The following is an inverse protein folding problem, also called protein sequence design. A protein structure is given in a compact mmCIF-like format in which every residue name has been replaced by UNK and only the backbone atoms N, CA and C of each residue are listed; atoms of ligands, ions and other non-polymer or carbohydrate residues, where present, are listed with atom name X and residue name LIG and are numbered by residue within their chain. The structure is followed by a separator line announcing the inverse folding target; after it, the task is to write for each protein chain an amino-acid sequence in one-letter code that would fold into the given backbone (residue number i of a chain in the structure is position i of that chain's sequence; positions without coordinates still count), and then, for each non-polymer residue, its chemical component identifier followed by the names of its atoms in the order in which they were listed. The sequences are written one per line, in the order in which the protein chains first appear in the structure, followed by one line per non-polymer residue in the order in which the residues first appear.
data_IF_587632021833
#
_entry.id   IF_587632021833
#
_cell.length_a   1.000
_cell.length_b   1.000
_cell.length_c   1.000
_cell.angle_alpha   90.00
_cell.angle_beta   90.00
_cell.angle_gamma   90.00
#
_symmetry.space_group_name_H-M   'P 1'
#
loop_
_entity.id
_entity.type
_entity.pdbx_description
1 polymer ?
#
# COMPACT_ATOMS: atom_id res chain seq x y z
N UNK A 1 49.03 66.50 -32.78
CA UNK A 1 47.46 65.59 -32.10
C UNK A 1 47.56 64.56 -32.17
N UNK A 2 47.49 63.65 -31.13
CA UNK A 2 47.39 62.48 -31.37
C UNK A 2 46.22 61.70 -31.59
N UNK A 3 45.96 60.94 -32.58
CA UNK A 3 44.61 60.50 -33.30
C UNK A 3 44.57 59.65 -32.84
N UNK A 4 43.61 58.83 -31.98
CA UNK A 4 43.02 57.93 -31.36
C UNK A 4 42.67 57.14 -32.56
N UNK A 5 42.98 55.65 -33.07
CA UNK A 5 42.62 54.94 -33.82
C UNK A 5 41.20 54.41 -33.81
N UNK A 6 39.91 54.75 -34.44
CA UNK A 6 38.70 54.54 -34.17
C UNK A 6 38.61 52.74 -33.91
N UNK A 7 39.82 51.63 -34.67
CA UNK A 7 39.65 50.44 -34.75
C UNK A 7 39.88 50.26 -33.23
N UNK A 8 40.35 50.91 -32.49
CA UNK A 8 40.75 49.92 -30.56
C UNK A 8 39.36 50.08 -30.10
N UNK A 9 38.59 51.13 -30.05
CA UNK A 9 37.42 51.28 -29.99
C UNK A 9 36.10 49.89 -30.14
N UNK A 10 36.32 49.83 -31.45
CA UNK A 10 35.72 48.30 -32.01
C UNK A 10 35.97 47.11 -31.35
N UNK A 11 37.34 46.99 -31.42
CA UNK A 11 37.86 45.78 -31.14
C UNK A 11 37.35 45.31 -29.44
N UNK A 12 37.59 46.47 -28.63
CA UNK A 12 37.52 46.66 -27.23
C UNK A 12 35.58 46.05 -26.65
N UNK A 13 34.69 47.09 -27.54
CA UNK A 13 33.02 46.72 -27.77
C UNK A 13 33.22 45.14 -28.17
N UNK A 14 33.98 44.59 -29.70
CA UNK A 14 33.28 43.20 -30.00
C UNK A 14 34.33 41.90 -28.82
N UNK A 15 35.11 42.28 -28.01
CA UNK A 15 35.69 41.31 -27.09
C UNK A 15 34.57 41.38 -26.07
N UNK A 16 34.55 42.25 -25.38
CA UNK A 16 33.29 42.66 -24.19
C UNK A 16 32.03 42.11 -24.24
N UNK A 17 31.40 42.24 -25.70
CA UNK A 17 30.23 41.42 -26.22
C UNK A 17 30.27 40.42 -26.73
N UNK A 18 31.36 39.54 -27.14
CA UNK A 18 32.12 37.88 -27.16
C UNK A 18 31.75 37.19 -25.49
N UNK A 19 32.59 38.19 -24.26
CA UNK A 19 32.92 37.55 -23.04
C UNK A 19 31.96 37.97 -22.77
N UNK A 20 30.78 38.42 -22.68
CA UNK A 20 29.31 38.80 -22.02
C UNK A 20 28.07 37.58 -22.62
N UNK A 21 28.54 37.16 -24.13
CA UNK A 21 27.38 36.33 -24.57
C UNK A 21 28.00 34.89 -24.37
N UNK A 22 29.52 34.76 -24.07
CA UNK A 22 30.27 33.63 -23.43
C UNK A 22 29.32 33.00 -21.91
N UNK A 23 29.45 33.82 -21.13
CA UNK A 23 29.12 33.95 -19.94
C UNK A 23 27.51 33.81 -19.68
N UNK A 24 26.66 34.42 -20.64
CA UNK A 24 25.45 34.44 -20.41
C UNK A 24 24.82 32.89 -20.87
N UNK A 25 25.63 32.21 -21.82
CA UNK A 25 25.35 31.03 -22.56
C UNK A 25 26.03 30.02 -21.31
N UNK A 26 27.39 30.29 -20.52
CA UNK A 26 27.41 29.32 -19.33
C UNK A 26 25.93 29.73 -18.34
N UNK A 27 25.98 30.52 -18.10
CA UNK A 27 24.68 30.68 -16.89
C UNK A 27 23.79 30.29 -17.42
N UNK A 28 23.11 29.75 -18.52
CA UNK A 28 21.85 29.48 -19.34
C UNK A 28 22.07 27.99 -19.17
N UNK A 29 23.01 27.73 -19.97
CA UNK A 29 23.74 25.82 -19.63
C UNK A 29 23.21 25.57 -18.36
N UNK A 30 24.09 26.20 -17.33
CA UNK A 30 24.24 25.60 -15.99
C UNK A 30 22.47 26.11 -15.30
N UNK A 31 21.72 26.77 -15.68
CA UNK A 31 20.34 26.90 -15.30
C UNK A 31 19.35 25.74 -15.97
N UNK A 32 20.05 25.40 -17.42
CA UNK A 32 18.95 23.99 -17.73
C UNK A 32 19.88 22.93 -16.98
N UNK A 33 20.70 22.58 -17.08
CA UNK A 33 21.09 21.57 -15.73
C UNK A 33 20.76 21.66 -14.95
N UNK A 34 20.49 22.66 -13.71
CA UNK A 34 19.55 22.99 -12.58
C UNK A 34 18.48 22.64 -12.72
N UNK A 35 17.39 22.73 -13.80
CA UNK A 35 15.87 22.69 -14.06
C UNK A 35 15.54 21.08 -14.80
N UNK A 36 17.04 20.43 -15.10
CA UNK A 36 16.64 18.41 -15.62
C UNK A 36 17.52 18.18 -14.32
N UNK A 37 17.03 18.08 -12.85
CA UNK A 37 16.90 17.72 -11.25
C UNK A 37 15.02 17.88 -11.14
N UNK A 38 14.29 18.47 -11.99
CA UNK A 38 13.37 18.59 -11.43
C UNK A 38 12.49 16.85 -11.30
N UNK A 39 12.09 16.52 -10.28
CA UNK A 39 11.83 15.60 -9.76
C UNK A 39 11.36 14.73 -10.70
N UNK A 40 11.97 13.60 -10.24
CA UNK A 40 12.01 12.01 -10.60
C UNK A 40 10.76 11.96 -9.46
N UNK A 41 9.59 12.77 -9.39
CA UNK A 41 7.91 12.09 -8.87
C UNK A 41 8.49 10.68 -9.11
N UNK A 42 8.61 9.61 -8.27
CA UNK A 42 8.13 8.02 -8.37
C UNK A 42 7.44 7.80 -8.34
N UNK A 43 6.95 7.12 -9.98
CA UNK A 43 5.29 6.79 -9.58
C UNK A 43 5.46 6.12 -8.77
N UNK A 44 4.20 6.39 -7.74
CA UNK A 44 3.93 5.83 -6.55
C UNK A 44 3.55 4.06 -6.79
N UNK A 45 2.42 4.03 -7.95
CA UNK A 45 2.45 2.69 -7.89
C UNK A 45 2.87 2.19 -9.56
N UNK A 46 3.60 0.86 -9.55
CA UNK A 46 4.04 0.54 -10.81
C UNK A 46 3.07 0.87 -11.80
N UNK A 47 4.17 0.95 -13.04
CA UNK A 47 3.25 0.75 -14.37
C UNK A 47 2.61 -0.38 -14.82
N UNK A 48 1.54 -0.21 -15.24
CA UNK A 48 0.62 -1.63 -15.70
C UNK A 48 1.56 -2.35 -17.16
N UNK A 49 1.15 -3.61 -16.89
CA UNK A 49 1.95 -4.19 -17.55
C UNK A 49 1.13 -4.86 -19.06
N UNK A 50 1.57 -5.46 -20.31
CA UNK A 50 0.59 -5.92 -21.13
C UNK A 50 -0.07 -6.70 -21.13
N UNK A 51 -0.95 -6.33 -21.21
CA UNK A 51 -2.27 -7.43 -21.39
C UNK A 51 -3.72 -7.20 -19.67
N UNK A 52 -2.67 -5.99 -18.82
CA UNK A 52 -3.13 -6.03 -17.53
C UNK A 52 -4.24 -4.69 -17.95
N UNK A 53 -5.37 -5.28 -17.40
CA UNK A 53 -6.43 -4.25 -17.45
C UNK A 53 -6.76 -3.33 -16.09
N UNK A 54 -7.08 -2.24 -16.05
CA UNK A 54 -7.59 -1.25 -15.05
C UNK A 54 -9.37 -1.28 -15.38
N UNK A 55 -9.69 -1.09 -13.75
CA UNK A 55 -11.21 -0.44 -13.83
C UNK A 55 -11.43 0.13 -12.67
N UNK A 56 -11.76 1.61 -12.09
CA UNK A 56 -12.02 1.95 -11.13
C UNK A 56 -13.15 2.63 -10.78
N UNK A 57 -13.22 2.59 -9.44
CA UNK A 57 -14.87 3.34 -8.70
C UNK A 57 -14.00 4.56 -8.20
N UNK A 58 -15.16 5.67 -8.16
CA UNK A 58 -14.71 6.82 -7.54
C UNK A 58 -15.89 6.99 -6.46
N UNK A 59 -15.54 7.33 -5.33
CA UNK A 59 -16.18 7.86 -3.98
C UNK A 59 -15.39 9.21 -3.23
N UNK A 60 -16.69 9.50 -3.10
CA UNK A 60 -15.91 11.19 -2.53
C UNK A 60 -16.77 10.69 -0.88
N UNK A 61 -15.13 10.90 0.24
CA UNK A 61 -15.43 11.42 1.51
C UNK A 61 -15.66 12.69 1.91
N UNK A 62 -16.43 13.34 1.96
CA UNK A 62 -16.28 15.07 2.29
C UNK A 62 -15.58 15.98 1.04
N UNK A 63 -14.85 16.37 0.95
CA UNK A 63 -13.34 16.92 -0.01
C UNK A 63 -12.39 15.87 -0.42
N UNK A 64 -12.43 15.03 0.27
CA UNK A 64 -11.35 13.46 -0.12
C UNK A 64 -11.84 12.91 -1.04
N UNK A 65 -11.57 12.97 -2.54
CA UNK A 65 -11.40 12.17 -3.67
C UNK A 65 -10.84 10.37 -3.29
N UNK A 66 -11.52 9.47 -3.58
CA UNK A 66 -11.15 8.50 -3.48
C UNK A 66 -10.97 7.72 -4.95
N UNK A 67 -9.75 7.04 -5.19
CA UNK A 67 -10.04 6.13 -6.67
C UNK A 67 -9.72 4.36 -6.35
N UNK A 68 -10.54 3.71 -6.49
CA UNK A 68 -10.47 2.32 -6.04
C UNK A 68 -10.47 1.68 -7.48
N UNK A 69 -9.06 1.61 -7.80
CA UNK A 69 -8.72 1.05 -8.87
C UNK A 69 -8.13 -0.23 -9.00
N UNK A 70 -8.87 -1.10 -9.81
CA UNK A 70 -9.01 -2.30 -10.00
C UNK A 70 -7.72 -2.69 -10.90
N UNK A 71 -6.81 -3.48 -10.54
CA UNK A 71 -5.88 -3.97 -11.78
C UNK A 71 -5.76 -5.59 -11.81
N UNK A 72 -6.23 -5.53 -13.33
CA UNK A 72 -6.57 -7.24 -13.43
C UNK A 72 -5.41 -7.71 -14.57
N UNK A 73 -5.36 -8.96 -14.31
CA UNK A 73 -4.51 -9.73 -15.80
C UNK A 73 -4.70 -11.59 -15.79
N UNK A 74 -5.22 -11.98 -16.87
CA UNK A 74 -6.38 -13.19 -17.08
C UNK A 74 -7.59 -13.32 -16.32
N UNK A 75 -8.09 -14.48 -16.05
CA UNK A 75 -8.76 -15.02 -15.34
C UNK A 75 -8.35 -14.69 -13.59
N UNK A 76 -8.92 -13.69 -12.89
CA UNK A 76 -8.87 -13.84 -11.50
C UNK A 76 -8.55 -15.48 -10.62
N UNK A 77 -7.44 -15.94 -10.11
CA UNK A 77 -7.42 -16.73 -9.55
C UNK A 77 -7.56 -16.58 -8.19
N UNK A 78 -6.94 -15.15 -7.84
CA UNK A 78 -6.89 -14.61 -6.42
C UNK A 78 -7.49 -13.09 -6.70
N UNK A 79 -7.48 -12.52 -5.42
CA UNK A 79 -7.92 -11.02 -5.51
C UNK A 79 -7.23 -10.19 -4.25
N UNK A 80 -6.59 -9.35 -4.50
CA UNK A 80 -5.77 -8.60 -2.81
C UNK A 80 -6.38 -6.99 -3.26
N UNK A 81 -6.10 -6.67 -1.82
CA UNK A 81 -6.44 -5.32 -1.30
C UNK A 81 -5.57 -4.68 -0.41
N UNK A 82 -4.73 -3.48 -0.97
CA UNK A 82 -4.32 -2.57 -0.37
C UNK A 82 -5.38 -1.26 -0.37
N UNK A 83 -5.17 -0.68 1.06
CA UNK A 83 -6.04 0.28 1.53
C UNK A 83 -5.79 1.97 2.26
N UNK A 84 -3.91 1.40 2.31
CA UNK A 84 -3.24 2.52 2.45
C UNK A 84 -2.76 2.76 1.16
N UNK A 85 -2.72 4.16 0.49
CA UNK A 85 -2.63 4.45 -0.75
C UNK A 85 -0.18 4.69 -0.62
N UNK A 86 -0.25 5.38 1.10
CA UNK A 86 1.49 5.40 0.95
C UNK A 86 2.10 3.71 0.95
N UNK A 87 1.43 2.41 0.82
CA UNK A 87 1.64 1.32 0.81
C UNK A 87 2.54 0.48 -0.65
N UNK A 88 3.14 0.77 -0.57
CA UNK A 88 3.70 0.53 -2.47
C UNK A 88 4.28 -0.92 -2.61
N UNK A 89 5.37 -1.09 -1.85
CA UNK A 89 5.62 -2.22 -1.42
C UNK A 89 5.15 -3.90 -1.95
N UNK A 90 4.04 -3.68 -0.99
CA UNK A 90 2.65 -4.71 -1.37
C UNK A 90 2.15 -4.67 -2.67
N UNK A 91 1.61 -3.69 -3.43
CA UNK A 91 1.01 -3.31 -4.29
C UNK A 91 2.07 -3.88 -5.44
N UNK A 92 3.55 -3.53 -5.39
CA UNK A 92 4.20 -4.18 -6.30
C UNK A 92 4.91 -5.43 -6.52
N UNK A 93 4.36 -6.11 -5.24
CA UNK A 93 4.52 -7.27 -5.04
C UNK A 93 3.37 -8.40 -5.31
N UNK A 94 2.40 -7.57 -5.96
CA UNK A 94 1.04 -8.51 -6.12
C UNK A 94 0.71 -8.02 -7.88
N UNK A 95 1.59 -6.94 -8.42
CA UNK A 95 1.94 -7.01 -9.74
C UNK A 95 2.55 -8.09 -10.03
N UNK A 96 3.94 -7.97 -9.25
CA UNK A 96 5.11 -9.47 -9.72
C UNK A 96 3.98 -10.73 -9.82
N UNK A 97 3.21 -11.43 -9.07
CA UNK A 97 2.55 -12.00 -8.41
C UNK A 97 1.39 -12.43 -9.52
N UNK A 98 0.96 -11.28 -9.93
CA UNK A 98 -0.59 -11.24 -10.79
C UNK A 98 -0.07 -11.75 -12.56
N UNK A 99 0.96 -11.12 -12.57
CA UNK A 99 1.86 -10.97 -13.77
C UNK A 99 2.23 -12.72 -14.07
N UNK A 100 2.66 -13.06 -13.32
CA UNK A 100 2.92 -15.03 -12.84
C UNK A 100 2.00 -15.62 -13.32
N UNK A 101 0.85 -15.25 -12.31
CA UNK A 101 0.24 -16.09 -11.72
C UNK A 101 -1.57 -15.98 -11.93
N UNK A 102 -1.77 -14.66 -13.10
CA UNK A 102 -3.14 -13.80 -13.00
C UNK A 102 -3.70 -13.59 -11.75
N UNK A 103 -4.53 -12.52 -11.66
CA UNK A 103 -5.29 -12.26 -10.22
C UNK A 103 -5.94 -10.98 -10.61
N UNK A 104 -6.65 -9.70 -9.31
CA UNK A 104 -6.17 -9.03 -9.07
C UNK A 104 -5.96 -8.37 -8.18
N UNK A 105 -5.70 -7.11 -8.04
CA UNK A 105 -4.96 -5.82 -6.84
C UNK A 105 -6.73 -5.37 -6.60
N UNK A 106 -7.17 -4.71 -5.67
CA UNK A 106 -7.75 -3.62 -5.42
C UNK A 106 -6.95 -2.71 -4.76
N UNK A 107 -6.88 -1.37 -5.29
CA UNK A 107 -5.73 -0.35 -4.89
C UNK A 107 -6.62 0.55 -4.26
N UNK A 108 -6.81 1.16 -3.16
CA UNK A 108 -7.07 2.51 -2.93
C UNK A 108 -6.14 3.88 -2.84
N UNK A 109 -6.56 4.65 -3.83
CA UNK A 109 -5.95 6.09 -4.37
C UNK A 109 -6.42 6.77 -3.93
N UNK A 110 -5.73 7.86 -3.04
CA UNK A 110 -6.08 9.26 -2.27
C UNK A 110 -5.03 9.85 -2.05
N UNK A 111 -4.53 10.19 -2.58
CA UNK A 111 -2.98 11.46 -3.01
C UNK A 111 -1.84 11.02 -2.08
N UNK A 112 -1.66 9.20 -1.96
CA UNK A 112 -0.39 9.26 -1.14
C UNK A 112 -0.01 9.35 0.43
N UNK A 113 -1.36 9.69 0.79
CA UNK A 113 -1.38 9.72 2.02
C UNK A 113 -1.80 8.49 3.16
N UNK A 114 -1.51 8.06 4.24
CA UNK A 114 -1.85 6.62 5.02
C UNK A 114 -3.03 6.94 5.18
N UNK A 115 -3.14 8.03 6.08
CA UNK A 115 -4.96 8.38 6.60
C UNK A 115 -5.72 8.94 5.89
N UNK A 116 -7.23 8.53 5.68
CA UNK A 116 -7.97 9.26 5.66
C UNK A 116 -8.29 10.76 5.98
N UNK A 117 -7.95 11.21 5.17
CA UNK A 117 -8.23 13.50 5.81
C UNK A 117 -8.90 14.05 4.75
N UNK A 118 -9.77 14.24 5.07
CA UNK A 118 -11.48 15.44 4.60
C UNK A 118 -11.96 16.52 5.43
N UNK A 119 -12.60 17.11 4.66
CA UNK A 119 -13.44 18.35 5.23
C UNK A 119 -14.85 17.86 5.20
N UNK A 120 -15.25 18.35 6.37
CA UNK A 120 -16.90 18.83 5.86
C UNK A 120 -17.43 19.83 7.18
N UNK A 121 -18.39 20.14 6.61
CA UNK A 121 -18.73 21.45 7.71
C UNK A 121 -17.74 21.98 8.35
N UNK A 122 -16.63 22.54 7.59
CA UNK A 122 -15.40 23.81 8.03
C UNK A 122 -14.75 22.67 8.96
N UNK A 123 -15.33 21.54 9.62
CA UNK A 123 -14.13 20.90 10.17
C UNK A 123 -13.77 19.73 9.43
N UNK A 124 -12.20 19.54 10.10
CA UNK A 124 -11.16 18.68 9.57
C UNK A 124 -11.25 17.12 10.16
N UNK A 125 -11.80 16.07 9.38
CA UNK A 125 -11.79 14.54 10.44
C UNK A 125 -10.77 14.07 9.88
N UNK A 126 -10.00 12.78 10.54
CA UNK A 126 -9.06 12.40 10.33
C UNK A 126 -8.88 10.66 11.00
N UNK A 127 -9.08 10.09 9.79
CA UNK A 127 -9.24 8.34 10.59
C UNK A 127 -8.20 7.30 9.49
N UNK A 128 -7.66 5.78 10.21
CA UNK A 128 -7.13 5.29 9.41
C UNK A 128 -8.25 4.67 8.41
N UNK A 129 -7.78 4.15 7.66
CA UNK A 129 -8.75 3.16 6.22
C UNK A 129 -9.04 2.10 7.07
N UNK A 130 -7.98 1.33 8.10
CA UNK A 130 -8.51 -0.22 8.47
C UNK A 130 -8.67 0.50 9.66
N UNK A 131 -9.88 0.91 9.86
CA UNK A 131 -10.46 1.45 11.32
C UNK A 131 -12.00 1.55 10.82
N UNK A 132 -12.31 1.27 9.76
CA UNK A 132 -13.65 1.86 9.46
C UNK A 132 -15.00 0.89 8.78
N UNK A 133 -14.61 -0.78 9.30
CA UNK A 133 -14.84 -1.51 8.85
C UNK A 133 -15.94 -2.01 10.12
N UNK A 134 -15.70 -1.87 11.06
CA UNK A 134 -17.14 -2.27 12.48
C UNK A 134 -17.63 -1.26 12.89
N UNK A 135 -18.90 -1.40 13.40
CA UNK A 135 -19.72 -0.39 14.54
C UNK A 135 -19.00 0.19 15.78
N UNK A 136 -18.43 -0.63 16.27
CA UNK A 136 -17.58 -0.08 17.33
C UNK A 136 -16.35 0.83 17.26
N UNK A 137 -15.63 0.15 15.85
CA UNK A 137 -13.98 0.94 15.76
C UNK A 137 -14.41 2.01 15.10
N UNK A 138 -15.47 2.05 14.52
CA UNK A 138 -15.48 3.60 13.50
C UNK A 138 -15.46 4.87 14.14
N UNK A 139 -16.01 5.15 15.55
CA UNK A 139 -15.99 6.30 16.21
C UNK A 139 -14.26 6.27 16.80
N UNK A 140 -14.30 5.16 17.66
CA UNK A 140 -13.27 5.19 18.01
C UNK A 140 -11.91 5.21 17.21
N UNK A 141 -11.62 4.97 16.14
CA UNK A 141 -10.95 5.29 14.89
C UNK A 141 -10.66 6.71 14.76
N UNK A 142 -11.86 7.62 14.10
CA UNK A 142 -12.13 8.88 14.22
C UNK A 142 -11.27 9.94 15.69
N UNK A 143 -11.77 9.72 16.79
CA UNK A 143 -11.70 10.21 17.94
C UNK A 143 -10.32 9.84 18.13
N UNK A 144 -9.19 8.79 17.47
CA UNK A 144 -7.87 9.31 18.00
C UNK A 144 -7.34 9.90 17.03
N UNK A 145 -7.75 10.85 16.33
CA UNK A 145 -7.51 12.15 15.71
C UNK A 145 -8.40 13.47 16.44
N UNK A 146 -8.95 13.41 16.95
CA UNK A 146 -9.90 14.50 17.38
C UNK A 146 -11.64 14.63 16.71
N UNK A 147 -11.69 14.79 15.81
CA UNK A 147 -13.45 15.29 15.84
C UNK A 147 -13.88 13.89 15.11
N UNK A 148 -15.33 13.79 15.46
CA UNK A 148 -15.97 12.61 15.34
C UNK A 148 -17.17 13.32 15.35
N UNK A 149 -18.12 12.76 14.83
CA UNK A 149 -19.66 12.99 14.31
C UNK A 149 -20.45 12.19 13.96
N UNK A 150 -21.49 11.84 14.39
CA UNK A 150 -22.95 10.80 13.68
C UNK A 150 -22.42 10.66 12.01
N UNK A 151 -22.47 12.13 11.68
CA UNK A 151 -23.25 12.09 10.01
C UNK A 151 -21.81 11.46 9.18
N UNK A 152 -20.35 11.60 9.84
CA UNK A 152 -19.27 11.28 9.62
C UNK A 152 -18.87 9.53 9.59
N UNK A 153 -19.41 9.52 11.09
CA UNK A 153 -18.87 7.84 11.40
C UNK A 153 -20.34 7.07 9.99
N UNK A 154 -21.73 7.71 9.72
CA UNK A 154 -22.60 6.72 8.79
C UNK A 154 -21.67 6.68 7.50
N UNK A 155 -21.12 8.24 7.05
CA UNK A 155 -20.52 8.53 5.87
C UNK A 155 -19.29 7.43 5.71
N UNK A 156 -18.51 7.10 6.78
CA UNK A 156 -17.11 6.22 6.60
C UNK A 156 -17.64 5.18 6.87
N UNK A 157 -18.60 4.64 7.50
CA UNK A 157 -19.39 2.96 7.61
C UNK A 157 -19.61 2.77 5.69
N UNK A 158 -20.10 3.66 5.50
CA UNK A 158 -20.81 3.67 3.52
C UNK A 158 -19.64 3.47 2.83
N UNK A 159 -18.23 4.15 2.89
CA UNK A 159 -17.14 4.00 2.17
C UNK A 159 -16.39 2.68 2.46
N UNK A 160 -16.47 2.27 3.72
CA UNK A 160 -15.67 0.68 4.06
C UNK A 160 -17.00 -0.58 3.45
N UNK A 161 -18.07 -0.08 3.63
CA UNK A 161 -19.19 -0.76 2.58
C UNK A 161 -19.12 -0.98 0.96
N UNK A 162 -18.51 0.34 0.50
CA UNK A 162 -18.10 0.23 -0.82
C UNK A 162 -16.79 -0.14 -1.56
N UNK A 163 -15.74 0.08 -0.44
CA UNK A 163 -14.75 -0.44 -0.55
C UNK A 163 -15.15 -2.46 -0.23
N UNK A 164 -15.37 -2.65 0.64
CA UNK A 164 -15.73 -4.00 0.48
C UNK A 164 -16.58 -4.75 -0.68
N UNK A 165 -17.72 -3.92 -1.31
CA UNK A 165 -18.94 -4.35 -1.94
C UNK A 165 -17.89 -4.14 -3.57
N UNK A 166 -16.85 -3.14 -3.54
CA UNK A 166 -15.74 -3.33 -4.58
C UNK A 166 -15.02 -4.45 -5.21
N UNK A 167 -14.00 -4.49 -3.71
CA UNK A 167 -13.17 -5.71 -3.68
C UNK A 167 -14.12 -6.94 -3.82
N UNK A 168 -15.64 -7.52 -3.79
CA UNK A 168 -16.28 -8.35 -3.58
C UNK A 168 -17.02 -8.78 -4.33
N UNK A 169 -16.47 -8.00 -5.87
CA UNK A 169 -17.84 -8.23 -6.76
C UNK A 169 -17.69 -9.05 -7.92
N UNK A 170 -16.72 -10.47 -7.45
CA UNK A 170 -16.87 -11.42 -7.86
C UNK A 170 -16.76 -12.82 -6.53
N UNK A 171 -17.55 -12.18 -5.82
CA UNK A 171 -17.32 -12.92 -4.12
C UNK A 171 -16.50 -14.09 -3.84
N UNK A 172 -15.33 -13.63 -3.58
CA UNK A 172 -14.01 -14.66 -3.14
C UNK A 172 -14.28 -15.45 -2.13
N UNK A 173 -15.10 -14.84 -1.53
CA UNK A 173 -15.41 -15.57 -0.11
C UNK A 173 -13.92 -15.86 0.99
N UNK A 174 -13.00 -14.70 0.76
CA UNK A 174 -11.71 -14.33 1.85
C UNK A 174 -11.70 -12.66 1.74
N UNK A 175 -10.63 -12.21 2.53
CA UNK A 175 -10.38 -11.33 2.53
C UNK A 175 -8.65 -11.49 2.41
N UNK A 176 -8.12 -10.81 1.26
CA UNK A 176 -6.48 -10.91 1.51
C UNK A 176 -5.93 -9.73 1.59
N UNK A 177 -5.05 -8.87 2.25
CA UNK A 177 -4.84 -7.36 2.34
C UNK A 177 -3.33 -7.68 2.63
N UNK A 178 -2.79 -6.35 2.16
CA UNK A 178 -1.50 -6.16 1.65
C UNK A 178 -1.32 -4.85 2.08
N UNK A 179 0.48 -4.79 3.10
CA UNK A 179 0.60 -3.95 4.06
C UNK A 179 1.60 -3.48 4.04
N UNK A 180 2.02 -2.32 4.30
CA UNK A 180 4.21 -2.15 4.76
C UNK A 180 3.51 -1.62 6.10
N UNK A 181 5.21 -1.92 6.78
CA UNK A 181 5.72 -0.91 8.14
C UNK A 181 6.93 -0.68 7.89
N UNK A 182 7.59 -0.13 9.04
CA UNK A 182 8.82 0.31 9.16
C UNK A 182 9.79 -0.29 9.94
N UNK A 183 10.88 -0.08 9.55
CA UNK A 183 12.18 -0.89 10.31
C UNK A 183 11.81 -0.31 11.80
N UNK A 184 12.05 -1.32 12.82
CA UNK A 184 11.93 -1.50 13.60
C UNK A 184 10.94 -1.01 14.48
N UNK A 185 9.63 -0.89 13.61
CA UNK A 185 8.49 -0.68 13.86
C UNK A 185 7.42 -2.00 14.38
N UNK A 186 6.19 -1.62 14.01
CA UNK A 186 5.39 -2.26 14.13
C UNK A 186 5.50 -4.04 13.55
N UNK A 187 5.88 -5.22 13.99
CA UNK A 187 5.93 -6.36 13.66
C UNK A 187 5.61 -7.66 14.33
N UNK A 188 6.23 -8.95 13.94
CA UNK A 188 5.98 -10.23 14.76
C UNK A 188 5.71 -9.63 16.45
N UNK A 189 7.15 -9.17 16.53
CA UNK A 189 7.51 -9.05 18.42
C UNK A 189 6.41 -8.43 18.81
N UNK A 190 5.14 -7.31 18.18
CA UNK A 190 4.20 -6.39 18.56
C UNK A 190 3.18 -7.28 19.38
N UNK A 191 3.45 -8.22 18.90
CA UNK A 191 2.48 -9.54 19.28
C UNK A 191 2.90 -10.40 20.38
N UNK A 192 3.84 -10.53 20.73
CA UNK A 192 4.44 -11.48 21.69
C UNK A 192 3.69 -10.92 23.18
N UNK A 193 3.89 -12.15 24.66
CA UNK A 193 3.34 -11.61 25.60
C UNK A 193 4.30 -10.38 25.98
N UNK A 194 3.41 -9.93 26.48
CA UNK A 194 4.05 -8.48 27.09
C UNK A 194 3.65 -7.32 26.56
N UNK A 195 3.87 -7.30 25.44
CA UNK A 195 3.93 -6.10 24.28
C UNK A 195 2.82 -5.57 24.01
N UNK A 196 2.54 -4.84 23.33
CA UNK A 196 1.43 -3.62 23.24
C UNK A 196 0.47 -4.61 22.83
N UNK A 197 0.57 -5.72 21.45
CA UNK A 197 -0.27 -6.23 21.10
C UNK A 197 -0.80 -7.44 21.54
N UNK A 198 0.38 -8.45 22.60
CA UNK A 198 0.05 -9.31 22.93
C UNK A 198 -1.12 -10.18 23.33
N UNK A 199 -2.28 -9.39 23.53
CA UNK A 199 -3.71 -9.92 23.98
C UNK A 199 -4.18 -9.64 22.73
N UNK A 200 -4.02 -9.20 21.49
CA UNK A 200 -4.79 -9.65 19.81
C UNK A 200 -3.94 -10.83 19.41
N UNK A 201 -3.10 -11.50 19.63
CA UNK A 201 -2.60 -12.88 19.27
C UNK A 201 -3.40 -13.93 20.27
N UNK A 202 -3.77 -15.11 19.74
CA UNK A 202 -3.76 -16.30 20.19
C UNK A 202 -2.75 -17.10 20.45
N UNK A 203 -2.04 -17.11 19.22
CA UNK A 203 -0.24 -17.55 19.07
C UNK A 203 -0.18 -17.06 17.91
N UNK A 204 1.26 -17.43 18.29
CA UNK A 204 2.29 -16.61 17.42
C UNK A 204 3.76 -17.63 17.06
N UNK A 205 3.87 -17.58 15.81
CA UNK A 205 5.05 -17.99 15.56
C UNK A 205 6.13 -17.29 14.83
N UNK A 206 7.39 -17.77 15.66
CA UNK A 206 8.59 -16.75 14.43
C UNK A 206 9.59 -17.39 14.37
N UNK A 207 10.09 -16.73 13.09
CA UNK A 207 10.95 -17.94 12.26
C UNK A 207 11.73 -16.56 12.45
N UNK A 208 13.47 -17.09 13.22
CA UNK A 208 14.47 -16.11 13.79
C UNK A 208 15.57 -16.05 12.57
N UNK A 209 14.90 -16.89 10.99
CA UNK A 209 15.81 -16.14 10.43
C UNK A 209 14.93 -15.34 9.39
N UNK A 210 13.99 -15.24 9.57
CA UNK A 210 12.96 -13.63 8.92
C UNK A 210 13.32 -12.40 9.77
N UNK A 211 13.47 -11.54 8.93
CA UNK A 211 13.06 -10.27 9.46
C UNK A 211 11.61 -9.60 10.61
N UNK A 212 11.75 -9.36 11.71
CA UNK A 212 10.94 -9.31 11.92
C UNK A 212 9.88 -8.74 12.23
N UNK A 213 10.30 -7.62 11.00
CA UNK A 213 8.59 -6.77 10.34
C UNK A 213 8.30 -7.24 9.38
N UNK A 214 8.51 -8.37 8.77
CA UNK A 214 8.17 -9.05 7.81
C UNK A 214 6.92 -10.32 8.52
N UNK A 215 6.07 -10.40 8.47
CA UNK A 215 4.97 -11.24 8.81
C UNK A 215 4.10 -11.45 8.13
N UNK A 216 3.04 -12.46 8.40
CA UNK A 216 1.55 -12.83 8.21
C UNK A 216 0.43 -12.72 9.32
N UNK A 217 -0.76 -12.08 9.43
CA UNK A 217 -2.00 -12.32 10.38
C UNK A 217 -2.81 -13.18 9.31
N UNK A 218 -3.57 -13.80 10.56
CA UNK A 218 -4.61 -14.46 10.13
C UNK A 218 -5.77 -14.68 11.01
N UNK A 219 -7.15 -15.23 10.64
CA UNK A 219 -7.86 -15.24 11.61
C UNK A 219 -8.62 -16.81 11.37
N UNK A 220 -7.71 -17.76 11.41
CA UNK A 220 -8.16 -19.15 11.07
C UNK A 220 -7.06 -19.98 11.51
N UNK A 221 -6.95 -21.12 12.08
CA UNK A 221 -5.98 -21.83 12.62
C UNK A 221 -5.98 -22.61 12.40
N UNK A 222 -6.60 -23.25 10.94
CA UNK A 222 -6.17 -23.76 9.52
C UNK A 222 -5.16 -22.65 8.68
N UNK A 223 -5.11 -22.13 8.38
CA UNK A 223 -4.34 -21.04 7.73
C UNK A 223 -3.14 -20.95 8.84
N UNK A 224 -3.32 -20.30 10.10
CA UNK A 224 -1.92 -20.28 10.93
C UNK A 224 -0.80 -21.61 11.02
N UNK A 225 -1.45 -22.98 11.06
CA UNK A 225 -1.18 -24.28 10.99
C UNK A 225 -0.65 -24.14 9.69
N UNK A 226 -0.83 -23.78 8.32
CA UNK A 226 -0.47 -24.00 6.95
C UNK A 226 0.73 -23.43 7.30
N UNK A 227 0.54 -22.28 7.24
CA UNK A 227 1.93 -21.00 6.94
C UNK A 227 3.25 -21.03 8.40
N UNK A 228 2.81 -21.53 9.43
CA UNK A 228 3.56 -22.09 10.53
C UNK A 228 4.51 -23.39 9.77
N UNK A 229 4.01 -24.16 9.48
CA UNK A 229 4.62 -25.22 8.62
C UNK A 229 5.50 -25.00 7.04
N UNK A 230 5.59 -23.91 6.92
CA UNK A 230 6.06 -23.49 5.73
C UNK A 230 7.67 -22.42 6.52
N UNK A 231 7.51 -22.38 8.17
CA UNK A 231 8.34 -21.59 8.68
C UNK A 231 8.21 -20.21 8.61
N UNK A 232 6.81 -19.45 8.53
CA UNK A 232 7.06 -17.91 8.30
C UNK A 232 6.73 -17.32 9.48
N UNK A 233 7.37 -15.99 9.73
CA UNK A 233 6.49 -15.09 10.86
C UNK A 233 5.04 -15.28 10.73
N UNK A 234 4.12 -15.56 11.57
CA UNK A 234 2.73 -15.67 11.69
C UNK A 234 2.09 -15.65 12.89
N UNK A 235 1.19 -14.89 12.86
CA UNK A 235 0.19 -14.76 14.02
C UNK A 235 -1.04 -15.35 13.46
N UNK A 236 -1.75 -15.79 14.91
CA UNK A 236 -3.31 -15.99 14.69
C UNK A 236 -3.82 -14.82 15.36
N UNK A 237 -4.79 -14.14 15.08
CA UNK A 237 -5.63 -13.18 16.28
C UNK A 237 -6.77 -14.28 17.04
N UNK A 238 -6.89 -13.55 18.13
CA UNK A 238 -7.46 -13.80 19.31
C UNK A 238 -8.99 -13.80 19.05
N UNK A 239 -9.82 -14.50 19.72
CA UNK A 239 -10.88 -14.55 19.36
C UNK A 239 -11.57 -13.21 20.15
N UNK A 240 -11.12 -13.02 21.45
CA UNK A 240 -10.49 -11.97 22.77
C UNK A 240 -10.34 -10.39 21.62
N UNK A 241 -9.67 -10.14 20.94
CA UNK A 241 -8.99 -9.44 20.16
C UNK A 241 -10.04 -8.65 20.21
N UNK A 242 -9.91 -6.72 20.58
CA UNK A 242 -10.50 -5.51 20.94
C UNK A 242 -10.61 -5.15 19.57
N UNK A 243 -12.45 -4.52 19.30
CA UNK A 243 -12.63 -4.68 18.60
C UNK A 243 -12.38 -2.62 18.01
N UNK A 244 -11.04 -2.84 17.23
CA UNK A 244 -10.21 -1.66 16.61
C UNK A 244 -10.94 -0.72 15.31
N UNK A 245 -11.59 -1.37 14.88
CA UNK A 245 -12.71 -1.25 13.49
C UNK A 245 -11.51 -2.22 11.86
N UNK A 246 -11.05 -2.65 12.24
CA UNK A 246 -10.13 -3.18 11.18
C UNK A 246 -10.59 -4.24 10.13
N UNK A 247 -10.35 -4.69 9.14
CA UNK A 247 -10.52 -6.00 8.39
C UNK A 247 -10.41 -6.93 8.75
N UNK A 248 -9.73 -7.32 9.77
CA UNK A 248 -9.26 -8.37 10.60
C UNK A 248 -10.39 -9.07 11.41
N UNK A 249 -10.80 -7.60 12.26
CA UNK A 249 -12.03 -7.92 13.06
C UNK A 249 -13.23 -8.12 12.48
N UNK A 250 -13.18 -7.12 11.45
CA UNK A 250 -14.41 -7.40 10.50
C UNK A 250 -14.74 -8.76 10.29
N UNK A 251 -13.70 -9.10 9.26
CA UNK A 251 -13.92 -10.60 8.97
C UNK A 251 -13.71 -11.88 9.94
N UNK A 252 -13.12 -11.67 11.22
CA UNK A 252 -13.39 -13.07 12.27
C UNK A 252 -15.24 -12.86 12.59
N UNK A 253 -14.99 -11.50 12.93
CA UNK A 253 -16.78 -11.39 13.72
C UNK A 253 -17.93 -12.07 11.96
N UNK A 254 -17.42 -11.62 11.11
CA UNK A 254 -18.23 -12.34 9.94
C UNK A 254 -18.14 -13.70 9.15
N UNK A 255 -16.72 -14.06 10.13
CA UNK A 255 -16.15 -15.46 9.51
C UNK A 255 -16.03 -15.89 8.19
N UNK A 256 -15.08 -14.47 7.50
CA UNK A 256 -14.40 -14.71 6.70
C UNK A 256 -12.99 -14.93 6.68
N UNK A 257 -12.36 -16.30 5.73
CA UNK A 257 -11.25 -16.10 5.71
C UNK A 257 -10.03 -15.18 5.41
N UNK A 258 -9.35 -14.58 6.39
CA UNK A 258 -8.33 -13.52 6.59
C UNK A 258 -7.02 -13.59 6.21
N UNK A 259 -6.04 -13.04 5.33
CA UNK A 259 -4.56 -13.18 5.47
C UNK A 259 -4.61 -11.75 4.99
N UNK A 260 -3.68 -10.88 5.84
CA UNK A 260 -2.70 -9.77 5.98
C UNK A 260 -1.33 -9.81 6.06
N UNK A 261 -1.02 -9.32 4.53
CA UNK A 261 0.50 -9.97 4.98
C UNK A 261 1.35 -8.39 4.85
N UNK A 262 2.57 -8.37 5.93
CA UNK A 262 2.98 -7.23 6.82
C UNK A 262 4.34 -7.03 5.94
N UNK A 263 5.05 -6.44 5.58
CA UNK A 263 6.54 -5.90 5.20
C UNK A 263 6.94 -5.00 5.56
N UNK A 264 8.19 -4.85 6.34
CA UNK A 264 9.02 -3.34 6.07
C UNK A 264 8.89 -2.79 4.35
N UNK A 265 8.51 -1.71 4.55
CA UNK A 265 9.12 -0.94 3.02
C UNK A 265 10.03 -1.40 2.22
N UNK A 266 10.29 -1.57 1.35
CA UNK A 266 11.10 -2.01 0.36
C UNK A 266 11.47 -3.18 0.06
N UNK A 267 11.26 -4.35 1.15
CA UNK A 267 10.78 -5.39 0.74
C UNK A 267 9.63 -6.33 0.15
N UNK A 268 9.76 -6.04 -0.86
CA UNK A 268 9.22 -5.86 -2.76
C UNK A 268 9.25 -7.72 -2.59
N UNK A 269 10.59 -8.61 -3.13
CA UNK A 269 10.86 -9.81 -2.60
C UNK A 269 10.05 -11.08 -2.11
N UNK A 270 10.04 -10.38 -0.55
CA UNK A 270 10.09 -11.10 0.29
C UNK A 270 8.25 -10.92 0.70
N UNK A 271 7.66 -9.35 0.51
CA UNK A 271 5.91 -9.39 -0.14
C UNK A 271 5.67 -10.77 -0.83
N UNK A 272 6.15 -10.48 -2.33
CA UNK A 272 6.04 -11.71 -3.14
C UNK A 272 6.04 -13.30 -2.54
N UNK A 273 7.26 -13.55 -1.58
CA UNK A 273 7.40 -14.94 -1.01
C UNK A 273 6.44 -14.86 -0.33
N UNK A 274 5.90 -13.58 0.51
CA UNK A 274 4.78 -14.10 1.73
C UNK A 274 3.40 -14.43 1.05
N UNK A 275 3.10 -13.37 -0.12
CA UNK A 275 1.97 -13.24 -0.93
C UNK A 275 1.89 -15.03 -1.69
N UNK A 276 2.79 -15.36 -2.08
CA UNK A 276 2.88 -17.02 -2.77
C UNK A 276 2.44 -18.16 -1.80
N UNK A 277 3.12 -17.64 -0.30
CA UNK A 277 2.92 -18.49 0.88
C UNK A 277 1.18 -18.62 1.30
N UNK A 278 1.09 -17.23 1.81
CA UNK A 278 -0.31 -17.04 2.21
C UNK A 278 -1.63 -17.66 0.57
N UNK A 279 -1.01 -17.00 -0.18
CA UNK A 279 -2.03 -17.98 -1.53
C UNK A 279 -1.97 -19.37 -1.53
N UNK A 280 -0.92 -20.16 -1.64
CA UNK A 280 -1.17 -21.34 -1.20
C UNK A 280 -1.80 -21.97 -0.20
N UNK A 281 -1.48 -21.51 1.15
CA UNK A 281 -2.08 -21.34 2.25
C UNK A 281 -3.66 -21.22 2.24
N UNK A 282 -4.54 -20.48 1.74
CA UNK A 282 -5.89 -19.67 0.85
C UNK A 282 -6.35 -21.03 0.40
N UNK A 283 -5.34 -21.52 -0.84
CA UNK A 283 -6.35 -22.56 -1.87
C UNK A 283 -5.96 -23.80 -0.86
N UNK A 284 -4.79 -24.01 -0.08
CA UNK A 284 -5.32 -25.72 0.66
C UNK A 284 -6.29 -25.69 1.80
N UNK A 285 -6.21 -24.43 2.73
CA UNK A 285 -7.20 -24.07 3.59
C UNK A 285 -8.53 -24.30 3.00
N UNK A 286 -9.01 -23.68 1.82
CA UNK A 286 -10.35 -23.37 0.95
C UNK A 286 -9.96 -23.94 -0.24
N UNK A 287 -10.14 -25.41 -0.61
CA UNK A 287 -10.36 -25.56 -1.79
C UNK A 287 -11.63 -25.54 -2.65
N UNK A 288 -12.87 -25.40 -1.85
CA UNK A 288 -14.37 -24.44 -2.74
C UNK A 288 -13.70 -23.27 -3.01
N UNK A 289 -13.08 -22.52 -2.60
CA UNK A 289 -12.92 -21.27 -3.73
C UNK A 289 -12.46 -21.43 -5.08
N UNK A 290 -11.82 -22.56 -5.30
CA UNK A 290 -11.05 -22.57 -6.72
C UNK A 290 -10.31 -21.88 -7.03
N UNK A 291 -9.41 -21.35 -5.60
CA UNK A 291 -7.80 -20.47 -6.24
C UNK A 291 -7.28 -21.29 -6.40
N UNK A 292 -6.13 -21.13 -7.58
CA UNK A 292 -5.26 -21.80 -8.14
C UNK A 292 -3.90 -21.82 -6.95
N UNK A 293 -3.15 -22.10 -7.32
CA UNK A 293 -1.56 -22.23 -6.52
C UNK A 293 -0.96 -21.81 -7.56
N UNK A 294 -0.04 -20.89 -6.63
CA UNK A 294 1.35 -20.26 -6.66
C UNK A 294 1.98 -21.54 -8.10
N UNK A 295 2.31 -20.66 -9.17
CA UNK A 295 3.39 -21.55 -10.26
C UNK A 295 3.98 -21.44 -9.56
N UNK A 296 4.87 -23.19 -9.34
CA UNK A 296 6.17 -23.43 -8.96
C UNK A 296 7.31 -22.38 -9.26
N UNK A 297 8.35 -21.36 -8.43
CA UNK A 297 8.95 -20.89 -9.13
C UNK A 297 10.11 -22.19 -9.44
N UNK A 298 10.40 -21.47 -10.80
CA UNK A 298 11.38 -22.17 -11.35
C UNK A 298 12.83 -21.39 -11.37
N UNK A 299 12.52 -20.50 -10.03
CA UNK A 299 14.40 -19.70 -9.87
C UNK A 299 14.86 -21.16 -8.56
N UNK A 300 15.52 -22.26 -8.62
CA UNK A 300 15.95 -23.04 -8.02
C UNK A 300 16.98 -22.04 -6.91
N UNK A 301 16.73 -21.99 -5.76
CA UNK A 301 17.99 -21.68 -4.56
C UNK A 301 19.05 -22.70 -4.90
#
# INVERSE_FOLDING_TARGET
MQKRNPLWFLFCVIENYKSMHMTIKKYTMIFILLITNIFMVKAQHPPVFDGMTTDSTKIMLGDLELDLVRYSYQTPGINFLAIHDNEDTGVKAAFDYIAMNGGSILDCQYGGARNFKFTEDEITYQTDPNSIYTDEGLPLGLAKYGASSEPVIAELKNTGKIIMKTYNQNRPGYIFTLHNNADGGFGIQSYLPENELGSTADSVHVNYEMDEDDMILVTELKLFNLLKKEDVNVVLQSQEAVDDGSLSIYAMQNKIPYINVEVQHGHQDENLRLIQMGVKAMAEAHPEKGIKKPAESTAGF
#
